data_IF_456214515067
#
_entry.id   IF_456214515067
#
_cell.length_a   1.000
_cell.length_b   1.000
_cell.length_c   1.000
_cell.angle_alpha   90.00
_cell.angle_beta   90.00
_cell.angle_gamma   90.00
#
_symmetry.space_group_name_H-M   'P 1'
#
loop_
_entity.id
_entity.type
_entity.pdbx_description
1 polymer ?
#
# COMPACT_ATOMS: atom_id res chain seq x y z
N UNK A 1 205.65 -139.16 -49.14
CA UNK A 1 204.75 -138.72 -47.92
C UNK A 1 204.47 -137.25 -47.62
N UNK A 2 204.99 -136.39 -47.60
CA UNK A 2 204.66 -134.91 -47.98
C UNK A 2 203.87 -134.28 -48.40
N UNK A 3 203.50 -135.33 -49.87
CA UNK A 3 202.18 -134.08 -50.82
C UNK A 3 200.92 -134.59 -50.41
N UNK A 4 200.63 -135.96 -49.57
CA UNK A 4 199.40 -136.19 -49.27
C UNK A 4 198.72 -135.67 -47.97
N UNK A 5 199.86 -134.56 -47.03
CA UNK A 5 199.35 -133.87 -46.01
C UNK A 5 198.73 -132.87 -46.45
N UNK A 6 199.44 -132.04 -47.37
CA UNK A 6 198.93 -131.07 -48.02
C UNK A 6 197.72 -130.95 -48.58
N UNK A 7 197.25 -132.07 -49.19
CA UNK A 7 196.09 -132.31 -50.01
C UNK A 7 195.11 -132.39 -49.06
N UNK A 8 195.04 -133.62 -48.26
CA UNK A 8 194.41 -133.61 -46.92
C UNK A 8 193.89 -132.34 -46.30
N UNK A 9 194.90 -131.57 -46.34
CA UNK A 9 194.73 -129.87 -45.09
C UNK A 9 194.08 -128.98 -46.22
N UNK A 10 193.99 -129.03 -47.36
CA UNK A 10 193.44 -127.99 -48.32
C UNK A 10 191.77 -128.84 -48.92
N UNK A 11 191.77 -130.01 -48.88
CA UNK A 11 190.70 -130.68 -48.62
C UNK A 11 189.62 -130.18 -47.76
N UNK A 12 190.02 -130.71 -46.10
CA UNK A 12 189.91 -130.16 -44.57
C UNK A 12 189.37 -128.35 -44.82
N UNK A 13 189.78 -127.90 -45.64
CA UNK A 13 189.89 -126.24 -46.15
C UNK A 13 188.37 -126.00 -46.68
N UNK A 14 188.37 -126.97 -47.92
CA UNK A 14 187.64 -126.51 -48.47
C UNK A 14 186.23 -126.68 -48.10
N UNK A 15 186.13 -128.10 -47.46
CA UNK A 15 184.64 -128.64 -46.85
C UNK A 15 184.39 -127.28 -45.93
N UNK A 16 185.41 -127.07 -44.60
CA UNK A 16 184.85 -125.57 -43.77
C UNK A 16 184.60 -124.65 -44.78
N UNK A 17 184.63 -124.31 -45.46
CA UNK A 17 184.31 -123.11 -46.77
C UNK A 17 183.63 -123.48 -47.14
N UNK A 18 183.09 -124.61 -47.94
CA UNK A 18 181.57 -125.47 -47.91
C UNK A 18 180.58 -125.06 -47.38
N UNK A 19 180.68 -125.54 -45.66
CA UNK A 19 180.38 -125.51 -44.90
C UNK A 19 179.58 -124.03 -44.15
N UNK A 20 180.60 -123.07 -44.23
CA UNK A 20 180.22 -121.73 -44.03
C UNK A 20 179.71 -121.31 -44.66
N UNK A 21 179.82 -121.37 -45.89
CA UNK A 21 178.69 -121.34 -47.50
C UNK A 21 177.65 -121.34 -47.12
N UNK A 22 177.59 -122.55 -47.05
CA UNK A 22 175.67 -123.11 -46.85
C UNK A 22 174.95 -122.48 -45.92
N UNK A 23 176.22 -122.40 -44.35
CA UNK A 23 175.50 -122.51 -43.49
C UNK A 23 174.77 -120.66 -43.42
N UNK A 24 175.83 -119.50 -44.66
CA UNK A 24 175.41 -118.12 -44.64
C UNK A 24 174.54 -118.22 -45.28
N UNK A 25 174.36 -118.83 -46.57
CA UNK A 25 173.28 -119.27 -47.94
C UNK A 25 171.67 -119.16 -46.92
N UNK A 26 171.86 -120.49 -45.57
CA UNK A 26 170.10 -120.98 -44.40
C UNK A 26 170.08 -119.52 -44.28
N UNK A 27 171.66 -118.76 -43.50
CA UNK A 27 170.96 -117.64 -42.75
C UNK A 27 170.50 -116.65 -43.57
N UNK A 28 171.21 -116.60 -44.63
CA UNK A 28 170.46 -115.28 -45.45
C UNK A 28 168.98 -115.89 -46.01
N UNK A 29 168.60 -116.96 -46.49
CA UNK A 29 167.06 -117.52 -46.39
C UNK A 29 166.25 -117.51 -45.07
N UNK A 30 166.56 -117.83 -44.05
CA UNK A 30 166.05 -117.24 -42.93
C UNK A 30 165.69 -116.10 -42.91
N UNK A 31 166.70 -115.20 -42.92
CA UNK A 31 166.88 -113.61 -42.54
C UNK A 31 165.60 -112.86 -43.56
N UNK A 32 165.61 -113.78 -44.86
CA UNK A 32 164.80 -113.32 -45.86
C UNK A 32 163.07 -113.92 -45.57
N UNK A 33 163.18 -115.02 -44.78
CA UNK A 33 161.82 -115.63 -45.01
C UNK A 33 161.24 -114.70 -43.05
N UNK A 34 162.51 -114.49 -42.24
CA UNK A 34 161.60 -113.51 -41.36
C UNK A 34 161.49 -112.04 -41.88
N UNK A 35 161.82 -112.06 -42.74
CA UNK A 35 161.66 -110.09 -43.41
C UNK A 35 159.86 -110.26 -44.17
N UNK A 36 160.23 -111.24 -45.00
CA UNK A 36 158.42 -111.77 -45.41
C UNK A 36 157.71 -111.72 -44.56
N UNK A 37 158.02 -112.77 -43.27
CA UNK A 37 156.78 -113.09 -42.56
C UNK A 37 156.36 -111.99 -41.69
N UNK A 38 157.37 -111.03 -41.05
CA UNK A 38 157.37 -109.69 -40.66
C UNK A 38 156.27 -108.90 -41.70
N UNK A 39 156.78 -108.76 -43.04
CA UNK A 39 156.40 -107.54 -44.01
C UNK A 39 154.90 -108.18 -43.91
N UNK A 40 154.65 -109.17 -44.36
CA UNK A 40 153.00 -110.03 -44.92
C UNK A 40 152.21 -110.26 -43.19
N UNK A 41 153.02 -109.86 -41.78
CA UNK A 41 152.37 -109.76 -40.47
C UNK A 41 151.48 -108.11 -40.17
N UNK A 42 152.60 -107.36 -40.54
CA UNK A 42 152.45 -105.59 -40.57
C UNK A 42 151.09 -105.04 -41.42
N UNK A 43 151.51 -106.24 -42.75
CA UNK A 43 150.61 -105.57 -43.84
C UNK A 43 149.20 -106.51 -43.41
N UNK A 44 149.14 -107.83 -42.58
CA UNK A 44 147.84 -108.19 -42.53
C UNK A 44 146.90 -107.27 -41.27
N UNK A 45 148.10 -106.80 -39.92
CA UNK A 45 147.46 -106.30 -39.09
C UNK A 45 147.15 -104.37 -39.63
N UNK A 46 147.58 -104.29 -39.99
CA UNK A 46 147.87 -102.83 -41.00
C UNK A 46 146.20 -102.78 -41.54
N UNK A 47 145.80 -103.90 -43.05
CA UNK A 47 144.44 -103.86 -43.36
C UNK A 47 143.23 -104.64 -42.40
N UNK A 48 143.85 -105.03 -41.40
CA UNK A 48 142.86 -105.48 -40.05
C UNK A 48 142.41 -104.34 -39.29
N UNK A 49 142.72 -103.52 -39.31
CA UNK A 49 142.99 -102.29 -38.52
C UNK A 49 142.13 -101.35 -39.34
N UNK A 50 142.44 -101.31 -40.54
CA UNK A 50 141.29 -100.27 -41.51
C UNK A 50 140.21 -101.41 -42.29
N UNK A 51 140.26 -102.39 -41.71
CA UNK A 51 139.21 -103.05 -42.23
C UNK A 51 138.16 -102.80 -40.53
N UNK A 52 138.89 -102.80 -39.42
CA UNK A 52 138.15 -102.65 -38.25
C UNK A 52 137.63 -101.17 -37.93
N UNK A 53 137.98 -99.74 -38.51
CA UNK A 53 138.11 -98.21 -38.69
C UNK A 53 136.72 -98.12 -39.49
N UNK A 54 137.35 -98.77 -40.78
CA UNK A 54 136.20 -98.59 -41.71
C UNK A 54 134.88 -99.32 -41.04
N UNK A 55 134.32 -100.61 -40.88
CA UNK A 55 133.53 -101.21 -39.96
C UNK A 55 132.61 -100.54 -39.08
N UNK A 56 133.98 -99.53 -37.87
CA UNK A 56 133.10 -98.90 -36.97
C UNK A 56 132.96 -97.47 -37.57
N UNK A 57 133.53 -97.07 -38.31
CA UNK A 57 132.67 -95.73 -39.23
C UNK A 57 131.20 -95.91 -39.61
N UNK A 58 131.25 -97.12 -40.67
CA UNK A 58 129.78 -98.02 -41.08
C UNK A 58 129.04 -98.01 -40.11
N UNK A 59 128.87 -98.92 -38.66
CA UNK A 59 128.22 -99.03 -38.06
C UNK A 59 127.47 -97.70 -36.96
N UNK A 60 128.40 -96.85 -36.70
CA UNK A 60 128.11 -95.81 -35.93
C UNK A 60 127.06 -94.78 -37.13
N UNK A 61 127.76 -94.65 -38.62
CA UNK A 61 126.45 -93.96 -39.25
C UNK A 61 125.67 -94.29 -39.71
N UNK A 62 125.58 -95.66 -40.00
CA UNK A 62 124.35 -96.27 -39.80
C UNK A 62 123.63 -96.62 -38.72
N UNK A 63 123.86 -96.10 -37.69
CA UNK A 63 123.66 -95.79 -35.73
C UNK A 63 122.83 -94.14 -36.27
N UNK A 64 123.42 -93.19 -36.53
CA UNK A 64 123.01 -92.17 -36.48
C UNK A 64 121.83 -92.02 -37.33
N UNK A 65 122.07 -92.77 -38.51
CA UNK A 65 120.69 -92.75 -39.61
C UNK A 65 119.51 -93.23 -38.61
N UNK A 66 119.68 -94.40 -38.73
CA UNK A 66 118.62 -94.71 -37.90
C UNK A 66 118.00 -93.89 -36.30
N UNK A 67 119.07 -93.14 -35.40
CA UNK A 67 118.67 -92.29 -34.59
C UNK A 67 118.05 -91.28 -35.18
N UNK A 68 118.41 -90.79 -36.28
CA UNK A 68 117.70 -89.53 -37.04
C UNK A 68 116.23 -89.93 -37.63
N UNK A 69 116.33 -90.87 -38.18
CA UNK A 69 115.08 -91.10 -39.08
C UNK A 69 113.94 -91.37 -37.65
N UNK A 70 113.73 -92.21 -36.69
CA UNK A 70 113.34 -92.16 -35.40
C UNK A 70 113.06 -91.03 -34.73
N UNK A 71 113.84 -90.36 -34.78
CA UNK A 71 113.66 -88.80 -34.12
C UNK A 71 112.69 -88.07 -35.31
N UNK A 72 113.44 -87.80 -36.50
CA UNK A 72 112.29 -87.18 -36.82
C UNK A 72 110.98 -87.75 -37.32
N UNK A 73 110.96 -89.34 -37.61
CA UNK A 73 109.52 -90.02 -36.83
C UNK A 73 109.01 -89.58 -35.78
N UNK A 74 109.21 -90.01 -34.39
CA UNK A 74 108.35 -89.17 -33.55
C UNK A 74 108.71 -87.71 -33.21
N UNK A 75 109.25 -86.84 -34.18
CA UNK A 75 108.56 -85.59 -34.23
C UNK A 75 107.43 -85.53 -34.82
N UNK A 76 107.49 -85.70 -35.59
CA UNK A 76 106.28 -85.71 -36.71
C UNK A 76 105.04 -86.51 -36.28
N UNK A 77 105.53 -87.63 -35.51
CA UNK A 77 104.07 -88.27 -34.41
C UNK A 77 103.76 -87.52 -33.90
N UNK A 78 104.40 -86.47 -32.97
CA UNK A 78 104.13 -85.79 -32.09
C UNK A 78 103.22 -84.75 -32.59
N UNK A 79 104.02 -84.10 -34.08
CA UNK A 79 103.20 -82.87 -34.48
C UNK A 79 101.88 -83.42 -34.88
N UNK A 80 101.69 -84.29 -35.83
CA UNK A 80 100.22 -85.00 -35.87
C UNK A 80 99.38 -85.25 -34.78
N UNK A 81 99.76 -85.72 -33.42
CA UNK A 81 99.07 -85.76 -32.76
C UNK A 81 98.77 -84.11 -31.81
N UNK A 82 99.24 -83.47 -32.03
CA UNK A 82 99.39 -81.80 -30.92
C UNK A 82 98.20 -81.30 -32.65
N UNK A 83 98.33 -81.04 -33.84
CA UNK A 83 97.66 -80.61 -34.33
C UNK A 83 95.95 -81.66 -34.89
N UNK A 84 95.73 -82.51 -34.82
CA UNK A 84 94.94 -83.54 -34.65
C UNK A 84 93.99 -82.76 -32.79
N UNK A 85 94.68 -82.78 -32.06
CA UNK A 85 94.24 -82.30 -30.96
C UNK A 85 93.39 -80.79 -30.52
N UNK A 86 94.66 -80.10 -31.33
CA UNK A 86 94.21 -78.55 -31.74
C UNK A 86 93.17 -78.55 -32.54
N UNK A 87 92.81 -79.41 -33.78
CA UNK A 87 91.57 -79.21 -34.85
C UNK A 87 90.58 -79.81 -33.72
N UNK A 88 90.36 -80.99 -32.83
CA UNK A 88 89.00 -81.35 -32.30
C UNK A 88 89.02 -80.58 -31.43
N UNK A 89 89.51 -79.86 -30.95
CA UNK A 89 89.44 -78.39 -29.41
C UNK A 89 88.91 -77.58 -30.48
N UNK A 90 89.16 -76.97 -31.48
CA UNK A 90 88.51 -76.63 -32.41
C UNK A 90 87.17 -76.31 -32.71
N UNK A 91 87.26 -78.33 -33.35
CA UNK A 91 85.69 -78.32 -33.51
C UNK A 91 84.87 -78.33 -32.09
N UNK A 92 85.48 -78.77 -30.87
CA UNK A 92 84.36 -78.68 -29.60
C UNK A 92 84.06 -77.57 -29.33
N UNK A 93 84.92 -76.05 -29.71
CA UNK A 93 84.50 -74.82 -29.28
C UNK A 93 83.67 -74.61 -30.37
N UNK A 94 84.08 -74.84 -31.60
CA UNK A 94 82.55 -74.06 -33.04
C UNK A 94 81.58 -74.66 -32.56
N UNK A 95 81.62 -76.15 -32.12
CA UNK A 95 80.27 -76.29 -31.08
C UNK A 95 79.56 -75.54 -30.20
N UNK A 96 79.97 -75.49 -29.50
CA UNK A 96 80.09 -74.71 -27.79
C UNK A 96 79.04 -73.15 -28.54
N UNK A 97 80.17 -72.65 -29.48
CA UNK A 97 79.75 -71.43 -29.96
C UNK A 97 78.50 -71.65 -30.95
N UNK A 98 78.11 -71.99 -31.65
CA UNK A 98 77.31 -72.68 -32.40
C UNK A 98 76.00 -73.05 -31.54
N UNK A 99 75.94 -73.93 -30.51
CA UNK A 99 74.68 -73.68 -29.40
C UNK A 99 74.30 -72.89 -28.47
N UNK A 100 75.29 -72.03 -28.02
CA UNK A 100 75.38 -71.00 -27.78
C UNK A 100 74.79 -69.58 -28.32
N UNK A 101 75.08 -69.48 -29.64
CA UNK A 101 74.13 -68.37 -30.78
C UNK A 101 72.60 -69.06 -31.06
N UNK A 102 72.35 -70.23 -30.88
CA UNK A 102 71.08 -70.39 -31.26
C UNK A 102 70.06 -70.79 -29.81
N UNK A 103 70.77 -70.48 -29.19
CA UNK A 103 70.29 -70.34 -27.58
C UNK A 103 69.91 -68.62 -27.67
N UNK A 104 71.00 -68.05 -27.86
CA UNK A 104 70.32 -66.44 -27.62
C UNK A 104 69.47 -66.32 -29.20
N UNK A 105 69.70 -66.86 -30.08
CA UNK A 105 68.24 -66.11 -31.24
C UNK A 105 67.32 -67.25 -30.24
N UNK A 106 67.01 -68.37 -29.65
CA UNK A 106 65.66 -68.67 -29.43
C UNK A 106 65.07 -67.53 -28.45
N UNK A 107 66.13 -66.92 -27.51
CA UNK A 107 65.81 -66.10 -26.19
C UNK A 107 65.32 -64.94 -26.79
N UNK A 108 66.09 -64.34 -28.04
CA UNK A 108 65.95 -62.86 -28.70
C UNK A 108 64.48 -63.16 -29.61
N UNK A 109 64.03 -64.22 -30.33
CA UNK A 109 62.63 -64.72 -30.83
C UNK A 109 61.56 -64.35 -29.68
N UNK A 110 62.01 -65.01 -28.34
CA UNK A 110 60.46 -65.49 -27.65
C UNK A 110 60.59 -64.13 -26.94
N UNK A 111 61.69 -62.72 -26.86
CA UNK A 111 61.28 -61.90 -26.27
C UNK A 111 60.92 -60.72 -27.49
N UNK A 112 61.13 -60.97 -28.72
CA UNK A 112 60.10 -60.49 -29.94
C UNK A 112 58.48 -61.06 -29.55
N UNK A 113 58.66 -61.88 -29.75
CA UNK A 113 56.83 -62.19 -29.86
C UNK A 113 56.40 -61.71 -28.10
N UNK A 114 56.89 -61.72 -27.55
CA UNK A 114 56.15 -61.08 -25.72
C UNK A 114 56.26 -60.09 -26.09
N UNK A 115 57.49 -58.90 -26.99
CA UNK A 115 56.86 -57.38 -27.23
C UNK A 115 55.78 -57.38 -27.81
N UNK A 116 55.50 -57.84 -29.10
CA UNK A 116 54.57 -58.03 -30.19
C UNK A 116 53.39 -58.31 -29.53
N UNK A 117 52.80 -59.51 -28.73
CA UNK A 117 52.07 -59.86 -27.70
C UNK A 117 51.61 -58.70 -26.74
N UNK A 118 52.43 -58.18 -26.29
CA UNK A 118 52.07 -56.78 -25.17
C UNK A 118 51.77 -55.47 -26.03
N UNK A 119 52.03 -55.51 -27.20
CA UNK A 119 52.06 -54.33 -28.34
C UNK A 119 50.44 -54.22 -28.91
N UNK A 120 50.67 -55.65 -29.03
CA UNK A 120 48.59 -56.13 -29.31
C UNK A 120 48.02 -55.62 -28.38
N UNK A 121 47.90 -56.11 -27.28
CA UNK A 121 47.28 -56.44 -26.16
C UNK A 121 47.24 -54.58 -25.24
N UNK A 122 48.21 -54.09 -25.71
CA UNK A 122 47.87 -52.45 -24.87
C UNK A 122 47.36 -51.72 -26.34
N UNK A 123 47.38 -52.12 -27.73
CA UNK A 123 46.70 -51.11 -28.54
C UNK A 123 45.41 -51.57 -29.10
N UNK A 124 44.89 -52.97 -28.14
CA UNK A 124 43.79 -53.28 -28.45
C UNK A 124 42.93 -52.61 -27.20
N UNK A 125 43.65 -52.87 -25.68
CA UNK A 125 43.18 -51.95 -24.81
C UNK A 125 43.06 -50.63 -25.06
N UNK A 126 43.91 -49.75 -25.67
CA UNK A 126 43.52 -48.26 -25.79
C UNK A 126 42.34 -48.32 -27.50
N UNK A 127 42.00 -48.95 -28.15
CA UNK A 127 40.98 -48.83 -29.24
C UNK A 127 39.57 -49.19 -28.00
N UNK A 128 39.68 -49.77 -27.06
CA UNK A 128 38.50 -50.22 -26.43
C UNK A 128 38.33 -48.70 -25.29
N UNK A 129 39.29 -48.30 -24.87
CA UNK A 129 38.75 -47.20 -24.10
C UNK A 129 38.35 -45.88 -24.90
N UNK A 130 39.04 -45.70 -25.84
CA UNK A 130 38.67 -44.61 -26.97
C UNK A 130 37.10 -45.00 -27.67
N UNK A 131 36.55 -46.22 -27.59
CA UNK A 131 35.23 -46.59 -28.45
C UNK A 131 34.23 -46.17 -26.93
N UNK A 132 34.68 -46.70 -25.96
CA UNK A 132 33.55 -46.43 -24.75
C UNK A 132 33.81 -44.64 -24.69
N UNK A 133 34.52 -44.31 -25.04
CA UNK A 133 34.93 -42.73 -24.71
C UNK A 133 33.81 -41.88 -25.72
N UNK A 134 34.22 -42.28 -27.23
CA UNK A 134 33.62 -41.81 -28.48
C UNK A 134 31.68 -42.06 -27.93
N UNK A 135 31.29 -43.74 -27.36
CA UNK A 135 29.59 -43.90 -27.26
C UNK A 135 29.67 -42.71 -26.11
N UNK A 136 30.37 -42.35 -25.07
CA UNK A 136 30.00 -41.54 -24.34
C UNK A 136 29.64 -40.03 -24.77
N UNK A 137 30.50 -39.58 -25.59
CA UNK A 137 30.35 -38.58 -26.35
C UNK A 137 29.72 -38.16 -27.09
N UNK A 138 29.20 -39.26 -28.02
CA UNK A 138 27.77 -39.21 -28.65
C UNK A 138 26.51 -39.34 -28.07
N UNK A 139 26.44 -40.03 -26.84
CA UNK A 139 25.17 -40.30 -26.24
C UNK A 139 25.33 -38.61 -25.15
N UNK A 140 26.19 -38.21 -24.82
CA UNK A 140 25.81 -36.82 -24.51
C UNK A 140 25.63 -35.78 -25.28
N UNK A 141 26.07 -35.92 -26.50
CA UNK A 141 25.65 -34.90 -27.91
C UNK A 141 24.14 -35.05 -28.49
N UNK A 142 23.40 -36.58 -28.22
CA UNK A 142 22.42 -36.69 -29.16
C UNK A 142 21.85 -36.49 -27.61
N UNK A 143 21.87 -36.58 -26.15
CA UNK A 143 20.32 -35.51 -25.55
C UNK A 143 20.92 -34.05 -25.41
N UNK A 144 22.01 -33.51 -25.44
CA UNK A 144 21.97 -31.96 -25.49
C UNK A 144 21.44 -31.41 -27.08
N UNK A 145 21.28 -31.80 -27.96
CA UNK A 145 20.39 -32.51 -29.04
C UNK A 145 19.48 -32.50 -29.02
N UNK A 146 18.69 -33.21 -28.07
CA UNK A 146 17.39 -33.17 -28.09
C UNK A 146 16.89 -32.17 -26.45
N UNK A 147 17.87 -32.06 -26.15
CA UNK A 147 17.55 -30.49 -24.91
C UNK A 147 17.17 -29.22 -25.92
N UNK A 148 18.32 -29.00 -27.01
CA UNK A 148 18.33 -27.47 -27.90
C UNK A 148 17.21 -27.65 -28.67
N UNK A 149 16.25 -29.08 -29.22
CA UNK A 149 15.48 -29.31 -29.93
C UNK A 149 14.15 -28.49 -29.07
N UNK A 150 14.68 -28.85 -28.22
CA UNK A 150 13.11 -29.08 -26.99
C UNK A 150 12.66 -27.54 -26.75
N UNK A 151 14.02 -26.89 -26.16
CA UNK A 151 14.25 -25.40 -25.77
C UNK A 151 13.42 -24.67 -26.82
N UNK A 152 14.45 -24.87 -28.47
CA UNK A 152 14.09 -24.08 -29.36
C UNK A 152 12.22 -24.24 -29.63
N UNK A 153 11.39 -25.06 -29.48
CA UNK A 153 10.13 -25.16 -29.90
C UNK A 153 9.75 -24.65 -28.91
N UNK A 154 10.33 -24.69 -27.50
CA UNK A 154 9.39 -23.80 -26.23
C UNK A 154 9.55 -22.10 -26.58
N UNK A 155 10.67 -21.86 -27.42
CA UNK A 155 10.93 -20.53 -27.46
C UNK A 155 9.96 -20.09 -28.91
N UNK A 156 9.77 -20.56 -29.70
CA UNK A 156 8.72 -20.69 -30.59
C UNK A 156 7.01 -20.44 -30.52
N UNK A 157 7.00 -21.54 -29.75
CA UNK A 157 5.50 -21.53 -28.97
C UNK A 157 5.30 -19.84 -28.04
N UNK A 158 6.20 -19.52 -27.02
CA UNK A 158 6.55 -18.42 -26.34
C UNK A 158 6.13 -16.86 -27.40
N UNK A 159 6.85 -16.85 -28.50
CA UNK A 159 6.82 -16.30 -29.29
C UNK A 159 5.90 -15.93 -30.17
N UNK A 160 5.28 -17.28 -30.20
CA UNK A 160 3.57 -17.39 -31.42
C UNK A 160 2.79 -16.44 -30.24
N UNK A 161 2.62 -17.02 -28.74
CA UNK A 161 1.86 -16.63 -28.03
C UNK A 161 1.46 -15.26 -27.82
N UNK A 162 3.19 -14.51 -27.56
CA UNK A 162 3.13 -12.87 -27.66
C UNK A 162 2.45 -12.74 -28.89
N UNK A 163 3.04 -13.00 -30.29
CA UNK A 163 2.54 -12.20 -31.08
C UNK A 163 0.64 -12.09 -31.46
N UNK A 164 0.05 -12.76 -30.32
CA UNK A 164 -1.43 -13.04 -30.65
C UNK A 164 -1.74 -12.42 -29.60
N UNK A 165 -1.16 -12.22 -28.42
CA UNK A 165 -1.56 -11.03 -27.03
C UNK A 165 -0.98 -9.56 -27.76
N UNK A 166 -0.11 -9.35 -28.41
CA UNK A 166 0.22 -8.45 -29.08
C UNK A 166 -0.57 -7.82 -29.78
N UNK A 167 -1.47 -8.50 -30.84
CA UNK A 167 -2.88 -8.58 -31.52
C UNK A 167 -4.01 -7.70 -30.75
N UNK A 168 -4.54 -8.95 -30.24
CA UNK A 168 -5.44 -8.80 -29.23
C UNK A 168 -5.26 -7.40 -28.14
N UNK A 169 -4.10 -7.07 -27.54
CA UNK A 169 -4.08 -6.01 -26.84
C UNK A 169 -4.20 -4.56 -28.19
N UNK A 170 -3.62 -4.73 -29.30
CA UNK A 170 -3.86 -3.23 -29.95
C UNK A 170 -5.52 -3.38 -30.17
N UNK A 171 -5.92 -4.19 -30.42
CA UNK A 171 -7.25 -4.11 -30.75
C UNK A 171 -8.25 -3.85 -30.00
N UNK A 172 -7.79 -4.52 -28.79
CA UNK A 172 -8.60 -4.33 -27.57
C UNK A 172 -8.37 -2.77 -27.19
N UNK A 173 -7.24 -1.93 -27.23
CA UNK A 173 -6.83 -0.76 -27.51
C UNK A 173 -7.56 0.47 -28.21
N UNK A 174 -7.58 -0.38 -29.57
CA UNK A 174 -8.43 0.21 -30.68
C UNK A 174 -9.86 0.59 -30.28
N UNK A 175 -10.52 -0.27 -29.92
CA UNK A 175 -12.02 -0.59 -29.63
C UNK A 175 -12.29 -0.02 -28.77
N UNK A 176 -11.21 0.42 -27.88
CA UNK A 176 -11.65 1.21 -26.07
C UNK A 176 -11.57 3.02 -26.66
N UNK A 177 -10.43 2.94 -26.95
CA UNK A 177 -9.87 4.08 -27.73
C UNK A 177 -11.20 4.86 -28.72
N UNK A 178 -11.85 3.93 -29.68
CA UNK A 178 -13.14 4.86 -30.24
C UNK A 178 -14.21 4.37 -29.66
N UNK A 179 -14.14 4.45 -28.36
CA UNK A 179 -15.52 3.61 -27.69
C UNK A 179 -15.37 5.05 -26.67
N UNK A 180 -13.98 5.32 -26.02
CA UNK A 180 -13.84 6.65 -25.31
C UNK A 180 -14.33 7.54 -26.54
N UNK A 181 -13.92 8.13 -27.66
CA UNK A 181 -14.24 9.29 -28.43
C UNK A 181 -15.74 8.75 -28.69
N UNK A 182 -16.71 7.81 -28.87
CA UNK A 182 -17.88 8.13 -29.25
C UNK A 182 -18.31 8.59 -27.75
N UNK A 183 -18.22 8.16 -26.66
CA UNK A 183 -18.91 8.63 -25.65
C UNK A 183 -18.38 9.99 -25.27
N UNK A 184 -17.36 10.75 -26.08
CA UNK A 184 -16.71 12.30 -25.56
C UNK A 184 -17.40 12.67 -26.25
N UNK A 185 -18.42 12.52 -27.48
CA UNK A 185 -18.97 13.20 -28.87
C UNK A 185 -20.25 13.04 -27.97
N UNK A 186 -20.69 11.85 -27.68
CA UNK A 186 -22.29 12.30 -27.18
C UNK A 186 -22.89 12.70 -25.80
N UNK A 187 -21.13 12.63 -24.70
CA UNK A 187 -21.60 13.71 -23.86
C UNK A 187 -21.18 15.17 -24.21
N UNK A 188 -20.58 15.93 -25.37
CA UNK A 188 -20.45 17.42 -25.52
C UNK A 188 -21.81 17.65 -26.20
N UNK A 189 -22.17 16.86 -27.46
CA UNK A 189 -23.70 17.08 -27.85
C UNK A 189 -24.94 16.90 -26.94
N UNK A 190 -24.81 16.16 -25.77
CA UNK A 190 -25.83 16.41 -24.42
C UNK A 190 -25.70 17.46 -23.99
N UNK A 191 -24.71 18.04 -23.71
CA UNK A 191 -24.32 19.31 -22.80
C UNK A 191 -24.44 20.79 -24.04
N UNK A 192 -23.91 20.53 -24.99
CA UNK A 192 -24.68 21.52 -26.22
C UNK A 192 -26.15 21.62 -25.85
N UNK A 193 -26.90 20.51 -25.84
CA UNK A 193 -28.43 20.35 -26.19
C UNK A 193 -28.75 21.06 -24.70
N UNK A 194 -28.28 20.96 -22.94
CA UNK A 194 -28.58 21.45 -22.39
C UNK A 194 -28.25 22.98 -22.24
N UNK A 195 -27.16 23.13 -22.59
CA UNK A 195 -26.96 24.45 -22.62
C UNK A 195 -27.80 25.56 -23.44
N UNK A 196 -28.38 24.80 -24.26
CA UNK A 196 -29.64 25.55 -24.94
C UNK A 196 -30.90 25.48 -24.46
N UNK A 197 -31.06 24.64 -23.78
CA UNK A 197 -32.29 24.86 -22.98
C UNK A 197 -32.45 25.65 -21.90
N UNK A 198 -30.88 25.57 -21.42
CA UNK A 198 -30.50 26.64 -19.71
C UNK A 198 -30.80 27.57 -20.58
N UNK A 199 -30.65 28.49 -21.60
CA UNK A 199 -30.32 29.61 -22.27
C UNK A 199 -32.07 29.90 -22.26
N UNK A 200 -33.25 28.42 -23.06
CA UNK A 200 -34.50 29.43 -23.30
C UNK A 200 -35.20 29.00 -22.01
N UNK A 201 -34.62 28.64 -21.07
CA UNK A 201 -35.30 28.63 -19.24
C UNK A 201 -34.93 30.26 -18.84
N UNK A 202 -33.90 30.50 -19.02
CA UNK A 202 -33.28 31.75 -18.68
C UNK A 202 -34.31 33.34 -19.87
N UNK A 203 -34.35 33.20 -21.27
CA UNK A 203 -35.40 33.78 -21.66
C UNK A 203 -36.45 33.66 -21.49
N UNK A 204 -37.66 32.51 -21.13
CA UNK A 204 -38.59 32.32 -20.34
C UNK A 204 -38.95 32.97 -19.21
N UNK A 205 -37.87 33.03 -18.19
CA UNK A 205 -38.36 33.55 -17.01
C UNK A 205 -38.04 35.02 -17.28
N UNK A 206 -36.96 35.72 -17.67
CA UNK A 206 -37.53 37.11 -18.30
C UNK A 206 -38.10 37.30 -18.69
N UNK A 207 -38.96 36.93 -19.76
CA UNK A 207 -39.91 37.29 -20.34
C UNK A 207 -41.59 36.89 -19.27
N UNK A 208 -41.25 35.76 -18.18
CA UNK A 208 -42.43 36.27 -17.44
C UNK A 208 -42.45 36.64 -16.28
N UNK A 209 -41.16 37.42 -16.10
CA UNK A 209 -40.90 38.57 -15.44
C UNK A 209 -41.59 40.11 -15.68
N UNK A 210 -40.88 40.40 -16.93
CA UNK A 210 -41.26 41.56 -17.98
C UNK A 210 -42.86 41.46 -18.29
N UNK A 211 -43.78 40.70 -18.41
CA UNK A 211 -45.19 40.25 -18.75
C UNK A 211 -45.98 40.29 -17.61
N UNK A 212 -45.19 39.71 -16.58
CA UNK A 212 -45.96 40.18 -15.31
C UNK A 212 -46.10 41.37 -14.15
N UNK A 213 -44.64 42.38 -14.65
CA UNK A 213 -44.67 43.79 -14.27
C UNK A 213 -45.93 44.49 -15.22
N UNK A 214 -46.45 43.89 -16.57
CA UNK A 214 -47.30 44.98 -17.22
C UNK A 214 -48.82 45.54 -16.46
N UNK A 215 -49.63 45.77 -16.56
CA UNK A 215 -50.74 46.19 -16.44
C UNK A 215 -52.07 46.42 -17.04
N UNK A 216 -51.29 46.26 -18.48
CA UNK A 216 -52.24 46.04 -19.55
C UNK A 216 -52.46 44.29 -19.83
N UNK A 217 -53.66 43.53 -20.10
CA UNK A 217 -53.34 42.36 -19.54
C UNK A 217 -53.12 42.06 -21.25
N UNK A 218 -53.63 42.73 -22.70
CA UNK A 218 -53.80 42.98 -23.90
C UNK A 218 -52.32 43.00 -24.32
N UNK A 219 -51.83 43.99 -23.87
CA UNK A 219 -50.28 44.38 -24.60
C UNK A 219 -49.25 43.24 -23.55
N UNK A 220 -49.37 42.76 -22.41
CA UNK A 220 -48.88 41.46 -22.06
C UNK A 220 -49.20 40.08 -22.53
N UNK A 221 -50.16 40.36 -23.13
CA UNK A 221 -50.56 39.13 -24.38
C UNK A 221 -49.22 39.04 -25.12
N UNK A 222 -49.41 40.07 -25.83
CA UNK A 222 -48.90 40.56 -27.07
C UNK A 222 -47.55 40.06 -26.97
N UNK A 223 -46.59 40.89 -25.83
CA UNK A 223 -45.24 40.53 -25.72
C UNK A 223 -44.74 39.21 -25.38
N UNK A 224 -45.64 38.18 -25.04
CA UNK A 224 -45.94 36.45 -25.17
C UNK A 224 -45.91 36.68 -26.44
N UNK A 225 -46.43 36.82 -26.66
CA UNK A 225 -46.79 36.37 -28.21
C UNK A 225 -45.96 36.55 -29.38
N UNK A 226 -45.15 38.13 -28.80
CA UNK A 226 -43.60 38.04 -29.65
C UNK A 226 -42.93 37.20 -29.35
N UNK A 227 -42.34 36.38 -28.25
CA UNK A 227 -41.38 35.46 -28.44
C UNK A 227 -41.95 34.25 -28.49
N UNK A 228 -42.73 34.09 -29.35
CA UNK A 228 -43.16 32.64 -30.30
C UNK A 228 -44.23 32.03 -29.90
N UNK A 229 -44.95 32.56 -28.55
CA UNK A 229 -46.08 31.64 -27.70
C UNK A 229 -47.03 31.14 -28.46
N UNK A 230 -47.17 32.15 -29.84
CA UNK A 230 -47.96 31.69 -30.60
C UNK A 230 -48.12 30.95 -31.58
N UNK A 231 -46.75 30.14 -31.99
CA UNK A 231 -46.58 29.63 -32.89
C UNK A 231 -45.49 28.53 -33.07
N UNK A 232 -44.72 28.26 -32.12
CA UNK A 232 -43.41 27.30 -31.82
C UNK A 232 -43.74 26.27 -30.40
N UNK A 233 -44.56 26.37 -29.72
CA UNK A 233 -43.97 26.26 -28.17
C UNK A 233 -45.54 25.18 -28.29
N UNK A 234 -44.97 23.51 -28.01
CA UNK A 234 -46.09 22.58 -27.59
C UNK A 234 -47.30 22.96 -26.73
N UNK A 235 -48.37 22.57 -26.68
CA UNK A 235 -49.67 22.97 -26.38
C UNK A 235 -50.02 22.76 -24.35
N UNK A 236 -49.26 22.01 -24.15
CA UNK A 236 -48.84 21.58 -23.02
C UNK A 236 -47.70 22.63 -22.12
N UNK A 237 -46.87 22.64 -22.68
CA UNK A 237 -46.07 24.22 -22.50
C UNK A 237 -46.53 25.56 -22.66
N UNK A 238 -47.10 25.40 -23.59
CA UNK A 238 -47.98 27.26 -24.01
C UNK A 238 -49.27 26.74 -22.51
N UNK A 239 -49.77 25.66 -22.31
CA UNK A 239 -50.80 25.88 -21.03
C UNK A 239 -49.81 26.66 -19.66
N UNK A 240 -49.08 25.85 -19.30
CA UNK A 240 -48.19 26.02 -18.34
C UNK A 240 -47.70 27.45 -18.11
N UNK A 241 -46.70 28.00 -18.98
CA UNK A 241 -46.16 28.97 -19.03
C UNK A 241 -47.45 30.42 -19.18
N UNK A 242 -49.09 29.93 -19.59
CA UNK A 242 -49.80 31.02 -19.74
C UNK A 242 -50.37 31.23 -18.02
N UNK A 243 -50.31 29.57 -17.46
CA UNK A 243 -50.84 29.19 -16.08
C UNK A 243 -49.27 30.31 -15.06
N UNK A 244 -48.26 30.03 -15.54
CA UNK A 244 -47.16 30.95 -15.09
C UNK A 244 -47.62 32.08 -14.89
N UNK A 245 -47.43 32.70 -15.56
CA UNK A 245 -47.64 34.03 -15.63
C UNK A 245 -48.77 34.94 -15.13
N UNK A 246 -49.92 33.97 -15.13
CA UNK A 246 -50.69 34.67 -14.09
C UNK A 246 -50.79 34.35 -12.65
N UNK A 247 -49.90 33.60 -12.40
CA UNK A 247 -49.81 33.03 -11.04
C UNK A 247 -48.56 34.47 -10.69
N UNK A 248 -47.75 34.73 -11.27
CA UNK A 248 -46.65 35.66 -11.13
C UNK A 248 -47.68 37.09 -11.15
N UNK A 249 -48.29 37.39 -12.18
CA UNK A 249 -49.23 38.56 -11.56
C UNK A 249 -50.13 38.55 -10.93
N UNK A 250 -50.69 37.63 -10.23
CA UNK A 250 -51.22 37.46 -9.09
C UNK A 250 -50.89 37.73 -7.62
N UNK A 251 -49.56 36.95 -7.71
CA UNK A 251 -48.36 37.20 -6.68
C UNK A 251 -48.49 38.81 -6.52
N UNK A 252 -47.63 39.33 -7.65
CA UNK A 252 -47.25 40.96 -7.48
C UNK A 252 -48.36 42.33 -7.53
N UNK A 253 -49.34 41.69 -7.27
CA UNK A 253 -51.22 42.07 -7.14
C UNK A 253 -51.16 42.11 -5.87
N UNK A 254 -50.63 40.86 -5.10
CA UNK A 254 -51.10 40.68 -3.62
C UNK A 254 -50.14 41.56 -3.33
N UNK A 255 -48.95 41.26 -3.70
CA UNK A 255 -47.52 41.76 -2.77
C UNK A 255 -47.64 43.30 -2.91
N UNK A 256 -48.52 43.93 -3.81
CA UNK A 256 -48.63 44.90 -3.48
C UNK A 256 -50.02 45.52 -2.86
N UNK A 257 -50.91 44.72 -2.35
CA UNK A 257 -51.78 45.12 -1.79
C UNK A 257 -51.47 45.09 -0.20
N UNK A 258 -50.93 44.03 -0.29
CA UNK A 258 -50.30 43.52 1.41
C UNK A 258 -49.58 45.06 1.40
N UNK A 259 -48.38 45.39 0.61
CA UNK A 259 -47.68 46.41 1.07
C UNK A 259 -48.25 47.82 1.15
N UNK A 260 -49.19 48.55 0.62
CA UNK A 260 -50.48 48.74 0.99
C UNK A 260 -51.55 48.57 2.67
N UNK A 261 -51.92 47.76 2.45
CA UNK A 261 -52.50 47.60 3.66
C UNK A 261 -51.34 47.25 5.02
N UNK A 262 -50.07 47.29 5.03
CA UNK A 262 -49.13 47.12 5.94
C UNK A 262 -48.93 48.79 6.13
N UNK A 263 -48.52 49.71 5.10
CA UNK A 263 -48.87 50.79 5.31
C UNK A 263 -50.04 51.52 6.30
N UNK A 264 -51.22 51.32 5.83
CA UNK A 264 -52.34 51.77 6.53
C UNK A 264 -52.71 51.23 7.70
N UNK A 265 -52.24 49.72 7.94
CA UNK A 265 -52.07 49.67 9.43
C UNK A 265 -51.34 50.17 10.21
N UNK A 266 -49.90 50.50 9.69
CA UNK A 266 -49.10 51.33 10.32
C UNK A 266 -49.88 52.98 10.64
N UNK A 267 -50.43 53.18 9.73
CA UNK A 267 -51.03 54.34 10.10
C UNK A 267 -52.52 54.36 11.05
N UNK A 268 -53.45 53.21 10.98
CA UNK A 268 -53.95 53.11 11.66
C UNK A 268 -53.15 53.08 13.13
N UNK A 269 -52.24 52.38 13.77
CA UNK A 269 -51.70 52.01 14.82
C UNK A 269 -50.75 53.62 15.62
N UNK A 270 -50.67 54.05 13.68
CA UNK A 270 -50.07 56.22 14.70
C UNK A 270 -51.28 56.76 15.15
N UNK A 271 -52.35 56.79 14.18
CA UNK A 271 -53.62 57.24 15.30
C UNK A 271 -54.30 56.84 16.60
N UNK A 272 -54.74 55.31 16.85
CA UNK A 272 -54.39 54.90 18.19
C UNK A 272 -53.76 55.49 19.14
N UNK A 273 -52.47 55.71 18.97
CA UNK A 273 -51.91 56.12 19.71
C UNK A 273 -51.98 57.44 20.12
N UNK A 274 -52.08 58.41 19.12
CA UNK A 274 -52.21 59.74 19.69
C UNK A 274 -53.77 59.69 19.78
N UNK A 275 -54.87 58.83 19.74
CA UNK A 275 -56.15 59.03 20.02
C UNK A 275 -56.24 58.42 22.12
N UNK A 276 -54.85 57.34 22.37
CA UNK A 276 -54.74 56.96 23.37
C UNK A 276 -54.46 57.84 24.32
N UNK A 277 -53.16 58.87 24.04
CA UNK A 277 -52.49 59.84 24.68
C UNK A 277 -53.29 60.65 24.73
N UNK A 278 -54.42 61.49 24.23
CA UNK A 278 -55.66 62.36 24.28
C UNK A 278 -56.49 61.68 25.35
N UNK A 279 -56.93 60.41 25.32
CA UNK A 279 -57.80 59.98 26.09
C UNK A 279 -56.97 60.10 27.76
N UNK A 280 -55.70 59.95 27.68
CA UNK A 280 -54.64 60.18 29.54
C UNK A 280 -55.11 61.25 29.52
N UNK A 281 -54.46 62.33 29.02
CA UNK A 281 -54.31 63.70 29.31
C UNK A 281 -56.12 63.95 29.72
N UNK A 282 -56.98 63.91 28.96
CA UNK A 282 -57.99 63.42 29.44
C UNK A 282 -58.62 63.44 30.70
N UNK A 283 -58.59 61.87 30.97
CA UNK A 283 -58.80 61.12 32.11
C UNK A 283 -57.71 62.24 33.57
N UNK A 284 -56.80 62.38 33.21
CA UNK A 284 -55.67 63.53 34.67
C UNK A 284 -56.50 64.64 34.73
N UNK A 285 -57.34 65.22 33.97
CA UNK A 285 -58.15 66.18 33.83
C UNK A 285 -59.28 66.01 34.72
N UNK A 286 -60.24 65.16 34.02
CA UNK A 286 -61.50 64.56 34.91
C UNK A 286 -60.58 64.29 36.40
N UNK A 287 -59.65 63.62 36.81
CA UNK A 287 -59.28 63.26 38.44
C UNK A 287 -59.33 64.46 38.95
N UNK A 288 -58.46 65.49 38.75
CA UNK A 288 -58.17 66.94 39.01
C UNK A 288 -59.60 67.53 39.60
N UNK A 289 -60.27 67.25 38.75
CA UNK A 289 -61.55 68.50 38.75
C UNK A 289 -62.54 67.57 39.99
N UNK A 290 -62.58 66.19 40.09
CA UNK A 290 -63.28 65.42 41.14
C UNK A 290 -62.70 65.44 42.51
N UNK A 291 -61.73 66.21 42.75
CA UNK A 291 -60.89 66.22 44.02
C UNK A 291 -61.79 67.00 45.31
N UNK A 292 -61.75 68.58 44.53
CA UNK A 292 -62.99 69.21 45.27
C UNK A 292 -64.90 69.05 45.79
N UNK A 293 -64.81 68.04 44.21
CA UNK A 293 -66.43 67.80 44.71
C UNK A 293 -66.04 66.52 45.79
N UNK A 294 -65.55 65.53 45.68
CA UNK A 294 -65.19 64.52 46.77
C UNK A 294 -65.04 65.32 48.18
N UNK A 295 -64.40 65.68 48.47
CA UNK A 295 -63.94 66.78 49.62
C UNK A 295 -65.57 67.33 50.28
N UNK A 296 -65.68 68.10 49.18
CA UNK A 296 -67.42 68.67 49.71
C UNK A 296 -68.70 67.68 49.86
N UNK A 297 -68.22 66.31 48.98
CA UNK A 297 -69.57 65.79 49.52
C UNK A 297 -69.49 65.36 51.09
N UNK A 298 -67.94 64.57 51.33
CA UNK A 298 -67.79 64.00 52.50
C UNK A 298 -68.16 65.09 53.85
N UNK A 299 -67.83 66.46 53.44
CA UNK A 299 -67.83 67.60 54.51
C UNK A 299 -70.09 67.80 55.02
N UNK A 300 -70.67 67.76 53.64
CA UNK A 300 -71.92 67.86 53.43
C UNK A 300 -72.83 66.89 54.50
N UNK A 301 -72.19 65.36 54.30
CA UNK A 301 -72.44 64.01 54.94
C UNK A 301 -72.19 63.96 56.60
N UNK A 302 -70.94 64.75 56.89
CA UNK A 302 -71.19 64.56 58.18
C UNK A 302 -72.04 65.19 58.49
N UNK A 303 -72.11 66.81 58.26
CA UNK A 303 -72.96 68.02 58.95
C UNK A 303 -74.59 67.22 58.78
N UNK A 304 -75.21 66.68 57.95
CA UNK A 304 -76.46 65.92 57.84
C UNK A 304 -76.61 65.20 58.95
N UNK A 305 -75.65 64.20 58.93
CA UNK A 305 -75.13 63.28 60.68
C UNK A 305 -75.69 64.04 61.74
N UNK A 306 -74.82 65.14 62.21
CA UNK A 306 -75.33 66.47 63.27
C UNK A 306 -76.63 66.78 63.29
N UNK A 307 -77.30 66.92 62.07
CA UNK A 307 -78.56 67.59 62.07
C UNK A 307 -79.81 66.30 62.78
N UNK A 308 -79.59 65.66 61.97
CA UNK A 308 -80.52 64.03 62.29
C UNK A 308 -80.46 63.84 63.74
N UNK A 309 -79.17 64.05 64.81
CA UNK A 309 -78.86 64.00 65.82
C UNK A 309 -80.50 65.05 66.87
N UNK A 310 -79.61 66.32 66.29
CA UNK A 310 -80.57 66.97 66.75
C UNK A 310 -81.96 67.10 66.80
N UNK A 311 -82.62 66.62 65.79
CA UNK A 311 -83.84 66.41 65.11
C UNK A 311 -84.63 65.25 66.14
N UNK A 312 -83.49 64.18 66.31
CA UNK A 312 -84.29 63.16 67.52
C UNK A 312 -84.63 63.64 68.97
N UNK A 313 -83.40 64.26 69.33
CA UNK A 313 -83.35 65.15 70.75
C UNK A 313 -84.69 65.89 70.66
N UNK A 314 -85.24 67.11 69.22
CA UNK A 314 -86.23 67.75 69.62
C UNK A 314 -87.74 67.11 69.57
N UNK A 315 -87.78 66.34 68.95
CA UNK A 315 -88.66 64.90 68.68
C UNK A 315 -89.11 64.54 70.52
N UNK A 316 -88.40 64.21 70.66
CA UNK A 316 -88.24 63.50 72.51
C UNK A 316 -88.95 64.51 73.27
N UNK A 317 -88.18 65.85 73.31
CA UNK A 317 -88.86 66.50 74.23
C UNK A 317 -89.88 67.17 74.08
N UNK A 318 -90.42 67.07 72.47
CA UNK A 318 -91.96 67.88 72.50
C UNK A 318 -93.05 66.63 72.78
N UNK A 319 -92.31 65.59 72.53
CA UNK A 319 -93.58 64.13 73.20
C UNK A 319 -93.83 64.62 74.75
N UNK A 320 -92.50 64.92 75.43
CA UNK A 320 -92.99 65.12 76.91
C UNK A 320 -93.59 66.11 77.12
N UNK A 321 -93.38 67.30 76.42
CA UNK A 321 -94.85 68.29 76.95
C UNK A 321 -95.75 68.27 76.33
N UNK A 322 -96.21 67.34 75.24
CA UNK A 322 -97.48 67.41 75.34
C UNK A 322 -98.28 66.21 76.26
N UNK A 323 -97.53 65.65 77.00
CA UNK A 323 -97.65 64.62 78.06
C UNK A 323 -98.31 65.10 79.17
N UNK A 324 -97.03 65.96 79.39
CA UNK A 324 -97.58 67.33 81.10
C UNK A 324 -98.61 68.29 80.77
N UNK A 325 -98.93 68.26 79.20
CA UNK A 325 -100.34 69.17 79.17
C UNK A 325 -101.76 68.26 78.99
N UNK A 326 -101.25 67.49 78.62
CA UNK A 326 -102.86 66.50 78.81
C UNK A 326 -102.71 66.28 80.19
N UNK A 327 -102.22 66.29 81.02
CA UNK A 327 -102.59 66.09 82.67
C UNK A 327 -102.83 67.15 83.60
N UNK A 328 -102.02 68.16 82.86
CA UNK A 328 -102.58 69.48 83.66
C UNK A 328 -104.00 70.04 82.94
N UNK A 329 -104.56 68.99 81.73
CA UNK A 329 -105.83 69.57 81.42
C UNK A 329 -107.08 68.71 82.32
N UNK A 330 -106.60 67.63 82.34
CA UNK A 330 -107.41 66.47 83.00
C UNK A 330 -107.34 66.89 84.45
N UNK A 331 -106.38 67.62 85.28
CA UNK A 331 -106.38 67.79 86.87
C UNK A 331 -107.86 69.14 87.04
N UNK A 332 -107.40 70.03 85.83
CA UNK A 332 -108.50 71.37 85.85
C UNK A 332 -109.72 71.47 85.94
N UNK A 333 -110.31 69.88 84.74
CA UNK A 333 -111.48 69.76 84.96
C UNK A 333 -111.77 69.17 85.86
N UNK A 334 -111.43 68.39 86.78
CA UNK A 334 -111.95 67.75 88.25
C UNK A 334 -112.04 68.74 88.68
N UNK A 335 -111.13 69.77 88.76
CA UNK A 335 -110.94 71.16 90.06
C UNK A 335 -112.50 71.65 89.72
N UNK A 336 -112.70 72.17 88.67
CA UNK A 336 -113.57 72.91 87.93
C UNK A 336 -115.50 72.09 88.10
N UNK A 337 -115.00 70.77 88.45
CA UNK A 337 -116.57 69.88 88.29
C UNK A 337 -117.27 69.93 89.88
N UNK A 338 -116.04 69.75 90.58
CA UNK A 338 -115.97 70.23 92.42
C UNK A 338 -116.32 71.65 92.60
N UNK A 339 -115.96 72.55 91.99
CA UNK A 339 -116.35 73.80 92.60
C UNK A 339 -118.17 74.31 91.94
N UNK A 340 -118.78 73.70 90.46
CA UNK A 340 -119.89 73.63 90.14
C UNK A 340 -120.47 72.80 91.23
N UNK A 341 -120.67 71.47 92.15
CA UNK A 341 -121.15 71.06 92.99
C UNK A 341 -121.31 71.66 94.27
N UNK A 342 -120.09 72.46 94.26
CA UNK A 342 -120.60 73.57 95.65
C UNK A 342 -121.75 74.80 95.33
N UNK A 343 -120.77 75.28 94.61
CA UNK A 343 -122.45 76.29 94.07
C UNK A 343 -123.82 75.65 94.09
N UNK A 344 -124.04 74.48 93.08
CA UNK A 344 -125.38 74.09 93.55
C UNK A 344 -125.85 74.17 94.71
N UNK A 345 -125.08 73.21 95.69
CA UNK A 345 -125.58 73.43 97.08
C UNK A 345 -126.09 74.41 98.12
N UNK A 346 -125.57 76.12 97.75
CA UNK A 346 -126.11 76.85 98.36
C UNK A 346 -126.56 77.80 97.44
N UNK A 347 -127.12 77.49 96.23
CA UNK A 347 -127.76 78.57 95.73
C UNK A 347 -129.37 77.86 95.70
N UNK A 348 -129.82 76.40 96.43
CA UNK A 348 -131.08 76.33 96.69
C UNK A 348 -131.27 76.40 98.20
N UNK A 349 -130.40 77.25 99.19
CA UNK A 349 -130.85 78.24 100.03
C UNK A 349 -131.36 79.50 100.08
N UNK A 350 -130.54 80.12 98.32
CA UNK A 350 -131.69 81.52 98.14
C UNK A 350 -132.38 81.71 97.50
N UNK A 351 -132.91 80.69 96.24
CA UNK A 351 -134.01 81.35 96.01
C UNK A 351 -135.09 81.08 96.88
N UNK A 352 -135.53 80.97 98.49
CA UNK A 352 -136.15 81.00 99.03
C UNK A 352 -136.33 82.54 99.15
N UNK A 353 -135.52 83.39 99.06
CA UNK A 353 -135.18 84.89 99.65
C UNK A 353 -135.61 85.94 98.65
N UNK A 354 -135.34 85.41 97.27
CA UNK A 354 -135.65 86.65 96.25
C UNK A 354 -137.02 86.90 95.46
N UNK A 355 -137.92 86.10 96.33
CA UNK A 355 -139.28 86.32 95.75
C UNK A 355 -140.43 87.56 95.86
N UNK A 356 -139.34 88.29 97.29
CA UNK A 356 -139.81 88.92 98.57
C UNK A 356 -139.90 90.55 97.40
N UNK A 357 -139.32 90.51 96.42
CA UNK A 357 -138.57 92.12 96.21
C UNK A 357 -138.64 92.77 94.74
N UNK A 358 -139.47 92.23 93.89
CA UNK A 358 -139.52 92.84 92.43
C UNK A 358 -140.58 94.15 91.92
N UNK A 359 -141.01 95.06 92.84
CA UNK A 359 -141.90 95.47 92.87
C UNK A 359 -141.59 96.85 92.02
N UNK A 360 -140.38 97.34 91.95
CA UNK A 360 -140.45 99.10 92.04
C UNK A 360 -139.79 99.78 90.96
N UNK A 361 -139.31 98.86 89.31
CA UNK A 361 -138.31 99.38 89.01
C UNK A 361 -138.89 100.20 87.65
N UNK A 362 -139.31 101.24 87.42
CA UNK A 362 -139.51 102.08 85.88
C UNK A 362 -139.44 103.61 86.18
N UNK A 363 -138.93 103.87 85.44
CA UNK A 363 -138.53 105.64 85.91
C UNK A 363 -137.52 106.17 84.57
N UNK A 364 -136.02 105.43 84.06
CA UNK A 364 -135.49 106.69 83.48
C UNK A 364 -134.70 106.41 81.88
N UNK A 365 -135.86 106.40 81.16
CA UNK A 365 -135.47 106.58 79.74
C UNK A 365 -135.69 107.57 79.00
N UNK A 366 -134.98 109.14 78.48
CA UNK A 366 -135.05 109.69 77.53
C UNK A 366 -133.94 110.79 76.85
N UNK A 367 -133.28 110.83 77.24
CA UNK A 367 -132.33 112.02 77.20
C UNK A 367 -131.24 112.55 75.41
N UNK A 368 -131.06 111.22 74.82
CA UNK A 368 -130.08 111.65 73.74
C UNK A 368 -130.15 111.84 72.15
N UNK A 369 -130.23 112.44 71.32
CA UNK A 369 -130.61 112.61 70.03
C UNK A 369 -130.35 113.76 69.17
N UNK A 370 -129.06 114.51 69.34
CA UNK A 370 -129.07 115.85 68.55
C UNK A 370 -127.47 115.98 68.06
N UNK A 371 -126.78 116.30 66.61
CA UNK A 371 -125.87 117.10 66.27
C UNK A 371 -125.38 115.91 65.22
N UNK A 372 -125.23 116.12 64.08
CA UNK A 372 -123.75 115.80 63.00
C UNK A 372 -123.59 116.14 61.19
N UNK A 373 -124.93 116.69 61.22
CA UNK A 373 -124.68 116.62 59.10
C UNK A 373 -124.68 118.21 58.25
N UNK A 374 -123.71 119.00 59.05
CA UNK A 374 -123.26 120.29 58.41
C UNK A 374 -122.73 120.24 57.03
N UNK A 375 -121.51 119.57 56.80
CA UNK A 375 -119.95 120.07 55.99
C UNK A 375 -120.13 119.13 54.44
N UNK A 376 -121.35 118.75 53.84
CA UNK A 376 -120.81 117.81 52.45
C UNK A 376 -121.37 118.79 51.40
N UNK A 377 -122.33 119.81 51.56
CA UNK A 377 -123.12 120.36 50.39
C UNK A 377 -122.28 121.78 49.22
N UNK A 378 -121.37 122.39 50.10
CA UNK A 378 -121.29 123.21 49.23
C UNK A 378 -119.68 123.60 48.09
N UNK A 379 -119.06 122.44 48.41
CA UNK A 379 -117.76 123.00 46.73
C UNK A 379 -118.11 122.41 45.70
N UNK A 380 -118.84 121.76 45.39
CA UNK A 380 -119.24 120.94 44.53
C UNK A 380 -119.82 122.27 42.95
N UNK A 381 -119.83 123.47 43.10
CA UNK A 381 -120.55 124.25 42.69
C UNK A 381 -119.92 125.60 41.75
N UNK A 382 -118.68 125.60 41.94
CA UNK A 382 -117.98 126.23 40.65
C UNK A 382 -116.64 125.73 39.19
N UNK A 383 -116.79 124.65 39.39
CA UNK A 383 -116.18 124.45 37.86
C UNK A 383 -116.85 122.88 37.76
N UNK A 384 -118.02 122.91 37.14
CA UNK A 384 -118.42 123.89 36.32
C UNK A 384 -117.96 123.81 34.95
N UNK A 385 -118.49 123.48 33.99
CA UNK A 385 -118.26 123.58 32.30
C UNK A 385 -116.86 124.26 31.68
N UNK A 386 -116.14 123.36 30.96
CA UNK A 386 -115.94 122.82 29.79
C UNK A 386 -116.05 121.65 29.86
N UNK A 387 -116.77 121.21 29.23
CA UNK A 387 -117.49 120.95 27.77
C UNK A 387 -116.83 119.93 27.19
N UNK A 388 -117.00 118.52 27.34
CA UNK A 388 -117.78 118.16 25.79
C UNK A 388 -117.20 118.26 24.56
N UNK A 389 -116.59 116.98 24.26
CA UNK A 389 -116.97 116.40 22.49
C UNK A 389 -116.89 115.46 22.25
N UNK A 390 -117.91 114.49 22.82
CA UNK A 390 -117.74 113.47 21.78
C UNK A 390 -117.25 111.99 21.75
N UNK A 391 -118.08 111.17 22.49
CA UNK A 391 -118.87 110.07 21.88
C UNK A 391 -118.09 108.39 21.42
N UNK A 392 -117.91 107.37 22.33
CA UNK A 392 -118.67 106.45 22.26
C UNK A 392 -117.94 105.39 21.22
N UNK A 393 -117.31 104.58 21.78
CA UNK A 393 -117.45 102.49 21.52
C UNK A 393 -116.40 102.28 22.94
#
# INVERSE_FOLDING_TARGET
>A
MELSVRCAHEEDRLERLQIQLEDAKKAREEMYEKYVASRDHYKTEYEKRLHEELEQIRLKTNQEIEQLKSASKEMYERENRNLREARDNAVAEKERAVIAEKEALRKHDQLLEQQRENKVAELLHQSKLKSFETEHVQLMQQETAKNLSQCQMECEKYQRKLEVLTKEYYSLQSSTETRITELQTQNSELQARLDTYEKLEKELDEIILQTAEMEDEVEAERVLFSYGYGANVPTTAKRRLKQSVHLARRLLQLEKQNSLLVKDLEHQKEQVTQISQELGRANSLLNQVQQPHKYLIETVQQRDSQINQQKERITQLEKDVSLLNKEKTALLRVKNQMATDLERLLNHREVIFLLVYFGLFLGVLSVLLSETEVIICQALRRLSAVLCYTLSC
#
